data_IF_733410201585
#
_entry.id   IF_733410201585
#
_cell.length_a   1.000
_cell.length_b   1.000
_cell.length_c   1.000
_cell.angle_alpha   90.00
_cell.angle_beta   90.00
_cell.angle_gamma   90.00
#
_symmetry.space_group_name_H-M   'P 1'
#
loop_
_entity.id
_entity.type
_entity.pdbx_description
1 polymer ?
#
# COMPACT_ATOMS: atom_id res chain seq x y z
N UNK A 1 -24.27 8.20 39.26
CA UNK A 1 -23.84 8.73 37.74
C UNK A 1 -23.66 7.59 36.68
N UNK A 2 -24.25 7.47 35.42
CA UNK A 2 -23.81 6.71 34.53
C UNK A 2 -23.21 7.56 33.49
N UNK A 3 -22.46 7.15 33.21
CA UNK A 3 -21.44 8.08 32.31
C UNK A 3 -22.42 8.23 30.85
N UNK A 4 -22.22 9.33 30.16
CA UNK A 4 -23.09 10.12 28.92
C UNK A 4 -22.29 8.54 27.83
N UNK A 5 -23.17 7.77 27.25
CA UNK A 5 -22.58 7.50 26.39
C UNK A 5 -22.47 8.67 25.15
N UNK A 6 -21.24 8.07 24.71
CA UNK A 6 -20.78 8.79 23.35
C UNK A 6 -21.59 8.44 21.77
N UNK A 7 -21.94 9.18 21.38
CA UNK A 7 -22.73 8.79 20.11
C UNK A 7 -21.50 8.39 18.92
N UNK A 8 -22.10 7.28 18.61
CA UNK A 8 -21.27 6.45 17.64
C UNK A 8 -21.32 7.49 16.27
N UNK A 9 -20.41 7.26 15.57
CA UNK A 9 -19.98 8.32 14.65
C UNK A 9 -20.80 7.56 13.33
N UNK A 10 -20.79 6.12 13.26
CA UNK A 10 -21.69 5.40 12.58
C UNK A 10 -22.81 5.53 12.09
N UNK A 11 -23.16 5.80 10.35
CA UNK A 11 -24.44 5.95 10.25
C UNK A 11 -24.95 4.64 10.50
N UNK A 12 -26.84 4.83 10.83
CA UNK A 12 -27.73 3.58 10.86
C UNK A 12 -28.25 4.00 9.14
N UNK A 13 -28.49 2.70 9.43
CA UNK A 13 -29.17 1.67 8.10
C UNK A 13 -30.20 1.90 6.71
N UNK A 14 -30.34 3.14 6.47
CA UNK A 14 -31.44 3.48 5.64
C UNK A 14 -31.01 2.84 4.08
N UNK A 15 -31.97 2.37 3.64
CA UNK A 15 -31.81 1.39 2.50
C UNK A 15 -32.18 2.22 1.34
N UNK A 16 -31.60 3.21 0.34
CA UNK A 16 -31.39 3.64 -0.71
C UNK A 16 -30.57 2.19 -1.48
N UNK A 17 -31.23 2.30 -3.44
CA UNK A 17 -30.27 1.46 -3.71
C UNK A 17 -28.69 2.20 -4.07
N UNK A 18 -27.94 1.79 -3.30
CA UNK A 18 -27.19 2.08 -2.86
C UNK A 18 -25.64 1.30 -3.60
N UNK A 19 -24.82 1.96 -4.51
CA UNK A 19 -23.63 1.28 -5.00
C UNK A 19 -23.07 0.05 -4.06
N UNK A 20 -22.82 -0.73 -3.88
CA UNK A 20 -22.82 -1.41 -2.94
C UNK A 20 -21.40 -2.48 -3.42
N UNK A 21 -20.25 -1.94 -2.15
CA UNK A 21 -18.64 -2.18 -2.35
C UNK A 21 -18.63 -3.66 -2.41
N UNK A 22 -17.86 -4.15 -3.13
CA UNK A 22 -18.13 -5.94 -3.09
C UNK A 22 -16.68 -6.35 -2.15
N UNK A 23 -15.46 -5.61 -2.74
CA UNK A 23 -14.85 -5.26 -1.98
C UNK A 23 -13.73 -4.09 -2.29
N UNK A 24 -12.55 -4.13 -1.60
CA UNK A 24 -11.01 -3.32 -2.21
C UNK A 24 -10.38 -3.85 -2.70
N UNK A 25 -9.92 -3.82 -4.15
CA UNK A 25 -9.15 -5.00 -4.84
C UNK A 25 -7.71 -4.90 -4.81
N UNK A 26 -7.53 -3.76 -4.99
CA UNK A 26 -5.93 -3.23 -4.67
C UNK A 26 -5.47 -2.21 -4.28
N UNK A 27 -3.87 -2.05 -3.91
CA UNK A 27 -3.40 -0.55 -3.60
C UNK A 27 -2.47 -0.47 -4.51
N UNK A 28 -2.63 0.83 -5.54
CA UNK A 28 -1.31 0.89 -6.27
C UNK A 28 -0.26 1.86 -6.18
N UNK A 29 0.82 1.52 -6.28
CA UNK A 29 2.48 2.58 -5.69
C UNK A 29 2.61 2.13 -7.42
N UNK A 30 3.31 3.81 -7.78
CA UNK A 30 4.04 3.80 -8.38
C UNK A 30 5.49 3.82 -8.14
N UNK A 31 6.61 3.02 -8.80
CA UNK A 31 7.73 2.81 -8.53
C UNK A 31 8.68 3.28 -9.96
N UNK A 32 10.39 3.60 -9.26
CA UNK A 32 11.27 3.71 -10.36
C UNK A 32 12.26 2.37 -10.76
N UNK A 33 12.11 1.64 -9.80
CA UNK A 33 12.65 -0.12 -9.83
C UNK A 33 11.30 -0.81 -9.99
N UNK A 34 10.97 -1.58 -10.59
CA UNK A 34 10.29 -2.69 -10.05
C UNK A 34 10.65 -3.86 -9.69
N UNK A 35 11.12 -4.12 -9.84
CA UNK A 35 12.49 -5.30 -9.49
C UNK A 35 12.72 -5.01 -7.72
N UNK A 36 12.91 -4.27 -7.46
CA UNK A 36 13.71 -4.00 -5.96
C UNK A 36 12.47 -3.97 -5.43
N UNK A 37 11.76 -3.53 -5.46
CA UNK A 37 10.04 -3.11 -4.89
C UNK A 37 9.18 -4.22 -4.63
N UNK A 38 9.35 -4.80 -6.10
CA UNK A 38 8.68 -6.22 -5.67
C UNK A 38 9.45 -7.19 -5.02
N UNK A 39 10.74 -7.47 -4.80
CA UNK A 39 11.70 -8.19 -4.38
C UNK A 39 11.22 -7.93 -2.34
N UNK A 40 11.23 -6.95 -2.31
CA UNK A 40 10.87 -6.09 -0.74
C UNK A 40 9.18 -6.62 0.00
N UNK A 41 8.07 -6.75 -1.12
CA UNK A 41 7.24 -7.03 -0.91
C UNK A 41 6.95 -8.76 -0.82
N UNK A 42 7.83 -9.17 -1.35
CA UNK A 42 8.18 -10.66 -1.56
C UNK A 42 8.32 -11.27 -0.23
N UNK A 43 9.70 -10.48 0.19
CA UNK A 43 10.29 -10.43 1.74
C UNK A 43 9.48 -10.14 2.27
N UNK A 44 8.42 -9.66 2.70
CA UNK A 44 7.70 -9.23 3.75
C UNK A 44 6.84 -10.72 3.63
N UNK A 45 6.64 -11.25 2.47
CA UNK A 45 5.37 -12.20 2.64
C UNK A 45 4.66 -12.31 1.73
N UNK A 46 4.60 -11.41 0.91
CA UNK A 46 3.43 -11.40 -0.52
C UNK A 46 3.89 -12.16 -1.22
N UNK A 47 2.67 -12.59 -2.23
CA UNK A 47 2.70 -13.53 -3.57
C UNK A 47 2.76 -12.72 -4.72
N UNK A 48 3.77 -12.99 -5.64
CA UNK A 48 3.53 -12.37 -6.92
C UNK A 48 1.96 -13.35 -7.10
N UNK A 49 1.12 -12.39 -8.21
CA UNK A 49 -0.20 -13.16 -8.95
C UNK A 49 0.25 -13.10 -10.47
N UNK A 50 1.24 -11.93 -10.80
CA UNK A 50 1.44 -11.70 -11.81
C UNK A 50 2.12 -10.29 -12.50
N UNK A 51 2.86 -10.67 -13.40
CA UNK A 51 3.45 -9.29 -13.80
C UNK A 51 3.75 -9.66 -15.37
N UNK A 52 3.42 -8.23 -15.95
CA UNK A 52 3.40 -7.73 -17.12
C UNK A 52 3.23 -6.39 -17.77
N UNK A 53 3.43 -6.30 -19.08
CA UNK A 53 3.19 -4.89 -20.12
C UNK A 53 1.95 -4.48 -19.34
N UNK A 54 1.82 -3.50 -19.13
CA UNK A 54 0.11 -2.25 -19.38
C UNK A 54 0.16 -1.61 -20.41
N UNK A 55 -0.41 -1.41 -21.75
CA UNK A 55 -0.34 -0.16 -23.01
C UNK A 55 -1.45 -0.56 -23.57
N UNK A 56 -1.48 0.79 -24.60
CA UNK A 56 -3.07 0.47 -25.64
C UNK A 56 -3.81 1.40 -24.94
N UNK A 57 -4.67 2.16 -26.05
CA UNK A 57 -5.49 2.59 -26.00
C UNK A 57 -6.34 2.74 -24.71
N UNK A 58 -6.72 1.60 -24.40
CA UNK A 58 -7.51 1.21 -22.63
C UNK A 58 -6.90 1.59 -21.76
N UNK A 59 -5.64 1.67 -21.51
CA UNK A 59 -5.04 2.17 -20.49
C UNK A 59 -4.70 3.33 -20.39
N UNK A 60 -4.35 3.78 -21.31
CA UNK A 60 -4.97 5.53 -22.00
C UNK A 60 -5.81 6.15 -21.40
N UNK A 61 -7.12 5.72 -21.52
CA UNK A 61 -8.41 6.60 -21.52
C UNK A 61 -8.45 6.01 -19.71
N UNK A 62 -8.00 4.88 -19.19
CA UNK A 62 -8.39 4.32 -17.62
C UNK A 62 -7.77 5.48 -16.57
N UNK A 63 -6.42 5.73 -17.27
CA UNK A 63 -5.50 6.59 -16.44
C UNK A 63 -5.66 8.08 -16.71
N UNK A 64 -5.56 8.61 -17.94
CA UNK A 64 -5.99 9.69 -18.69
C UNK A 64 -4.52 10.12 -19.25
N UNK A 65 -3.46 9.89 -19.37
CA UNK A 65 -2.60 9.55 -20.12
C UNK A 65 -2.37 9.48 -21.21
N UNK A 66 -1.33 9.97 -22.11
CA UNK A 66 -1.30 9.58 -23.55
C UNK A 66 -0.03 8.98 -23.70
N UNK A 67 0.20 7.85 -24.68
CA UNK A 67 1.24 6.98 -24.79
C UNK A 67 1.91 6.26 -24.01
N UNK A 68 1.19 6.28 -23.32
CA UNK A 68 1.51 5.07 -21.66
C UNK A 68 2.03 3.61 -22.29
N UNK A 69 3.36 3.53 -21.32
CA UNK A 69 3.62 2.30 -21.76
C UNK A 69 3.89 1.94 -20.07
N UNK A 70 3.44 1.26 -19.25
CA UNK A 70 3.93 0.74 -18.26
C UNK A 70 4.22 -0.74 -17.82
N UNK A 71 4.95 -1.28 -16.99
CA UNK A 71 4.99 -2.66 -16.54
C UNK A 71 4.15 -3.67 -14.99
N UNK A 72 3.49 -3.67 -14.81
CA UNK A 72 2.75 -3.62 -13.53
C UNK A 72 3.08 -4.71 -12.95
N UNK A 73 3.59 -5.13 -11.77
CA UNK A 73 3.26 -6.71 -11.44
C UNK A 73 2.48 -6.29 -9.96
N UNK A 74 1.27 -7.55 -10.01
CA UNK A 74 0.18 -7.59 -8.89
C UNK A 74 1.03 -8.37 -8.18
N UNK A 75 1.06 -8.16 -6.42
CA UNK A 75 0.94 -8.76 -5.62
C UNK A 75 0.00 -8.68 -4.39
N UNK A 76 -0.01 -10.12 -3.63
CA UNK A 76 -1.07 -10.52 -2.75
C UNK A 76 -1.00 -11.09 -1.62
N UNK A 77 -1.49 -10.70 -0.65
CA UNK A 77 -1.51 -11.21 0.97
C UNK A 77 -1.84 -12.63 0.60
N UNK A 78 -1.05 -13.55 1.28
CA UNK A 78 -1.22 -14.95 1.66
C UNK A 78 -2.69 -15.20 1.75
N UNK A 79 -3.44 -14.39 2.79
CA UNK A 79 -4.90 -14.75 3.11
C UNK A 79 -5.90 -14.25 1.81
N UNK A 80 -5.45 -13.85 0.52
CA UNK A 80 -6.54 -13.63 -0.79
C UNK A 80 -6.93 -12.66 -0.63
N UNK A 81 -7.03 -11.56 0.29
CA UNK A 81 -8.00 -10.37 0.93
C UNK A 81 -7.37 -8.98 0.23
N UNK A 82 -6.16 -9.06 0.05
CA UNK A 82 -5.31 -8.06 -0.11
C UNK A 82 -4.53 -7.56 -1.26
N UNK A 83 -4.23 -6.62 -1.77
CA UNK A 83 -3.44 -6.24 -3.15
C UNK A 83 -2.69 -5.19 -3.28
N UNK A 84 -1.04 -5.77 -3.52
CA UNK A 84 -0.42 -4.16 -3.76
C UNK A 84 0.14 -4.44 -5.67
N UNK A 85 -0.63 -3.48 -6.02
CA UNK A 85 -0.36 -3.21 -7.95
C UNK A 85 1.25 -2.23 -7.82
N UNK A 86 1.47 -2.95 -7.88
CA UNK A 86 3.21 -2.47 -8.49
C UNK A 86 3.38 -1.46 -9.97
N UNK A 87 3.48 -0.31 -10.30
CA UNK A 87 3.24 0.43 -11.56
C UNK A 87 4.37 1.28 -12.25
N UNK A 88 5.25 0.63 -12.58
CA UNK A 88 6.84 1.48 -12.84
C UNK A 88 6.32 1.75 -14.67
N UNK A 89 6.47 2.96 -14.59
CA UNK A 89 5.85 3.73 -15.95
C UNK A 89 7.55 3.84 -16.42
N UNK A 90 7.29 3.27 -17.79
CA UNK A 90 8.44 3.62 -19.11
C UNK A 90 8.18 4.92 -19.99
N UNK A 91 7.01 5.46 -19.97
CA UNK A 91 6.38 6.70 -20.75
C UNK A 91 5.08 7.18 -20.55
N UNK A 92 4.95 7.93 -20.16
CA UNK A 92 5.22 9.32 -20.25
C UNK A 92 5.99 8.86 -18.66
N UNK A 93 7.48 9.21 -18.61
CA UNK A 93 8.39 8.87 -17.16
C UNK A 93 7.33 9.45 -16.38
N UNK A 94 7.51 8.46 -14.86
CA UNK A 94 7.11 9.21 -13.55
C UNK A 94 7.45 10.49 -12.90
N UNK A 95 6.52 11.00 -12.48
CA UNK A 95 7.03 12.25 -11.47
C UNK A 95 6.98 12.12 -9.82
N UNK A 96 8.00 12.40 -9.11
CA UNK A 96 8.04 12.54 -8.16
C UNK A 96 7.59 13.85 -7.44
N UNK A 97 6.65 13.93 -6.26
CA UNK A 97 5.80 14.09 -5.50
C UNK A 97 7.27 14.81 -4.92
N UNK A 98 6.78 16.34 -4.33
CA UNK A 98 8.01 16.95 -3.51
C UNK A 98 6.96 17.48 -2.30
N UNK A 99 8.28 17.40 -0.87
CA UNK A 99 9.38 17.02 -0.67
C UNK A 99 9.48 15.16 -1.21
N UNK A 100 10.05 15.26 -1.76
CA UNK A 100 10.93 13.66 -2.12
C UNK A 100 10.67 12.44 -0.52
N UNK A 101 11.07 13.26 0.26
CA UNK A 101 11.07 12.89 1.72
C UNK A 101 9.81 13.45 2.69
N UNK A 102 8.91 13.41 2.35
CA UNK A 102 7.46 14.01 2.81
C UNK A 102 7.31 13.60 4.32
N UNK A 103 7.02 14.38 5.46
CA UNK A 103 6.96 14.14 6.80
C UNK A 103 5.69 13.03 7.28
N UNK A 104 5.52 12.45 8.11
CA UNK A 104 4.44 12.02 8.28
C UNK A 104 2.88 12.50 8.25
N UNK A 105 3.01 13.64 8.69
CA UNK A 105 2.02 14.49 8.64
C UNK A 105 1.71 15.36 7.49
N UNK A 106 1.76 14.59 6.39
CA UNK A 106 1.74 15.42 4.49
C UNK A 106 0.59 14.83 4.46
N UNK A 107 -0.42 16.04 3.61
CA UNK A 107 -1.97 15.19 3.12
C UNK A 107 -1.83 14.04 1.96
N UNK A 108 -2.59 13.26 1.92
CA UNK A 108 -2.66 12.12 1.19
C UNK A 108 -2.46 10.37 1.58
N UNK A 109 -2.29 9.88 1.21
CA UNK A 109 -2.54 8.30 1.05
C UNK A 109 -0.65 8.17 1.69
N UNK A 110 -0.55 7.25 2.89
CA UNK A 110 0.47 7.81 3.96
C UNK A 110 0.97 6.33 3.76
N UNK A 111 0.00 5.17 4.37
CA UNK A 111 1.15 3.95 4.46
C UNK A 111 -0.37 3.01 3.99
N UNK A 112 0.38 1.50 4.14
CA UNK A 112 -0.26 0.37 3.87
C UNK A 112 0.74 -0.14 5.23
N UNK A 113 -0.65 -0.71 6.12
CA UNK A 113 -0.28 -1.95 7.51
C UNK A 113 -0.15 -3.15 6.85
N UNK A 114 0.60 -3.77 7.52
CA UNK A 114 0.61 -5.25 7.65
C UNK A 114 0.63 -5.93 9.23
N UNK A 115 0.24 -6.46 9.05
CA UNK A 115 0.05 -8.22 10.51
C UNK A 115 0.90 -8.84 10.15
N UNK A 116 2.06 -8.48 11.23
CA UNK A 116 2.92 -9.77 10.60
C UNK A 116 3.16 -10.90 11.81
N UNK A 117 3.76 -12.22 12.13
CA UNK A 117 4.16 -13.35 13.06
C UNK A 117 5.26 -12.36 13.94
N UNK A 118 6.42 -12.07 13.28
CA UNK A 118 7.68 -12.03 14.24
C UNK A 118 7.32 -10.69 12.98
N UNK A 119 7.50 -9.04 14.30
CA UNK A 119 7.93 -7.96 13.78
C UNK A 119 9.45 -7.81 13.66
N UNK A 120 10.32 -8.41 14.77
CA UNK A 120 11.81 -8.42 14.61
C UNK A 120 12.65 -9.60 13.93
N UNK A 121 11.86 -10.27 13.09
CA UNK A 121 12.64 -10.97 11.72
C UNK A 121 11.57 -10.35 10.93
N UNK A 122 10.70 -9.50 10.43
CA UNK A 122 10.69 -9.10 9.80
C UNK A 122 11.38 -7.56 9.56
N UNK A 123 11.33 -6.79 11.09
CA UNK A 123 12.51 -5.82 10.65
C UNK A 123 13.94 -5.85 9.51
N UNK A 124 14.73 -7.10 10.62
CA UNK A 124 15.91 -7.44 10.15
C UNK A 124 15.96 -7.85 8.83
N UNK A 125 14.69 -8.82 8.20
CA UNK A 125 14.95 -9.14 6.77
C UNK A 125 14.39 -7.78 5.91
N UNK A 126 13.86 -7.25 5.99
CA UNK A 126 13.40 -5.38 5.02
C UNK A 126 14.49 -4.63 4.90
N UNK A 127 15.58 -4.40 6.45
CA UNK A 127 16.65 -3.77 7.01
C UNK A 127 17.30 -4.26 5.14
N UNK A 128 17.93 -5.44 5.00
CA UNK A 128 18.55 -6.25 3.63
C UNK A 128 17.78 -5.60 2.61
N UNK A 129 16.96 -5.12 2.49
CA UNK A 129 16.00 -4.54 0.89
C UNK A 129 16.53 -2.64 1.06
N UNK A 130 17.39 -2.56 2.19
CA UNK A 130 17.55 -0.93 2.07
C UNK A 130 16.42 -0.31 2.72
N UNK A 131 15.51 -1.25 3.85
CA UNK A 131 14.59 0.02 4.28
C UNK A 131 15.15 0.18 5.82
N UNK A 132 14.63 1.49 6.03
CA UNK A 132 15.10 2.05 7.27
C UNK A 132 13.75 1.87 8.23
N UNK A 133 13.98 2.11 9.42
CA UNK A 133 13.22 2.41 10.38
C UNK A 133 13.30 4.27 10.87
N UNK A 134 11.49 4.32 10.69
CA UNK A 134 10.98 5.49 10.27
C UNK A 134 11.20 6.31 12.05
N UNK A 135 11.05 5.59 13.14
CA UNK A 135 11.09 5.60 14.43
C UNK A 135 11.53 4.60 14.95
N UNK A 136 10.63 4.20 16.13
CA UNK A 136 10.93 3.12 17.25
C UNK A 136 9.94 1.70 16.87
N UNK A 137 10.28 0.95 17.19
CA UNK A 137 9.36 -0.66 17.75
C UNK A 137 8.68 -0.34 18.87
N UNK A 138 7.10 0.37 19.19
CA UNK A 138 6.59 0.45 20.20
C UNK A 138 5.37 -0.05 20.76
N UNK A 139 5.52 -0.72 21.93
CA UNK A 139 4.03 -1.76 21.89
C UNK A 139 3.43 -0.78 22.45
N UNK A 140 1.81 -1.20 21.94
CA UNK A 140 0.68 -0.60 22.24
C UNK A 140 0.06 -1.28 23.28
N UNK A 141 0.02 -1.03 24.92
CA UNK A 141 -0.52 -1.38 25.97
C UNK A 141 0.03 -2.75 25.79
N UNK A 142 -1.37 -3.77 25.96
CA UNK A 142 -1.20 -5.28 26.35
C UNK A 142 -1.46 -5.81 24.72
N UNK A 143 -1.64 -4.76 23.92
CA UNK A 143 -2.45 -5.63 22.58
C UNK A 143 -1.62 -5.91 21.31
N UNK A 144 -0.80 -5.01 20.71
CA UNK A 144 0.25 -5.28 19.59
C UNK A 144 1.48 -4.23 19.31
N UNK A 145 2.63 -4.59 18.47
CA UNK A 145 3.60 -4.30 18.30
C UNK A 145 3.47 -3.31 17.09
N UNK A 146 4.40 -2.32 17.05
CA UNK A 146 4.26 -1.24 15.68
C UNK A 146 5.48 -0.81 15.20
N UNK A 147 5.94 -0.60 14.00
CA UNK A 147 6.78 0.31 13.89
C UNK A 147 6.13 0.98 12.38
N UNK A 148 7.15 2.07 12.21
CA UNK A 148 7.25 2.11 10.63
C UNK A 148 8.26 2.22 9.61
N UNK A 149 8.16 1.98 8.33
CA UNK A 149 9.24 1.78 7.40
C UNK A 149 9.46 2.94 6.19
N UNK A 150 10.02 3.54 6.06
CA UNK A 150 10.36 3.94 4.47
C UNK A 150 10.99 2.92 3.80
N UNK A 151 10.24 2.87 2.66
CA UNK A 151 11.27 2.07 1.51
C UNK A 151 11.88 2.48 0.93
N UNK A 152 13.28 2.05 0.30
CA UNK A 152 13.95 2.68 -0.65
C UNK A 152 13.71 3.12 -1.91
#
# INVERSE_FOLDING_TARGET
MRPERVPSPWPDDAEEARVTIQRMDNVLIVVDDLDAVLSFFVELGMELEGRGPAEGAWVERVIGLDGVRQEIAMLRTPDGHGRIELAMFHRPKAIRPEPKDAPPNTLGLRRVMFAVDDIEDAIARLHTHGAELVGEVVQYEDSYRLCYFSAC
#
